data_IF_539072969773
#
_entry.id   IF_539072969773
#
_cell.length_a   1.000
_cell.length_b   1.000
_cell.length_c   1.000
_cell.angle_alpha   90.00
_cell.angle_beta   90.00
_cell.angle_gamma   90.00
#
_symmetry.space_group_name_H-M   'P 1'
#
loop_
_entity.id
_entity.type
_entity.pdbx_description
1 polymer ?
2 polymer ?
3 polymer ?
4 non-polymer ?
5 water ?
#
# COMPACT_ATOMS: atom_id res chain seq x y z
N UNK A 1 10.24 4.13 -19.07
CA UNK A 1 10.15 3.36 -17.80
C UNK A 1 9.32 2.12 -18.04
N UNK A 2 9.05 1.40 -16.96
CA UNK A 2 8.13 0.28 -17.04
C UNK A 2 6.88 0.66 -16.25
N UNK A 3 5.76 0.06 -16.60
CA UNK A 3 4.50 0.38 -15.96
C UNK A 3 3.73 -0.90 -15.62
N UNK A 4 2.79 -0.81 -14.71
CA UNK A 4 2.04 -1.99 -14.35
C UNK A 4 0.57 -1.68 -14.11
N UNK A 5 -0.28 -2.63 -14.48
CA UNK A 5 -1.68 -2.58 -14.10
C UNK A 5 -1.96 -3.78 -13.21
N UNK A 6 -2.57 -3.52 -12.05
CA UNK A 6 -2.68 -4.52 -10.98
C UNK A 6 -4.05 -4.47 -10.31
N UNK A 7 -4.65 -5.64 -10.07
CA UNK A 7 -5.94 -5.72 -9.34
C UNK A 7 -5.74 -6.48 -8.04
N UNK A 8 -6.18 -5.88 -6.92
CA UNK A 8 -6.02 -6.49 -5.59
C UNK A 8 -7.41 -6.78 -4.99
N UNK A 9 -7.68 -8.05 -4.66
CA UNK A 9 -9.00 -8.49 -4.25
C UNK A 9 -8.92 -9.00 -2.83
N UNK A 10 -9.84 -8.55 -1.97
CA UNK A 10 -9.89 -9.01 -0.57
C UNK A 10 -11.29 -9.54 -0.20
N UNK A 11 -11.35 -10.73 0.38
CA UNK A 11 -12.62 -11.26 0.94
C UNK A 11 -12.42 -11.70 2.38
N UNK A 12 -13.21 -11.16 3.30
CA UNK A 12 -13.10 -11.44 4.72
C UNK A 12 -14.41 -12.00 5.35
N UNK A 13 -14.43 -13.27 5.76
CA UNK A 13 -15.58 -13.81 6.43
C UNK A 13 -15.77 -13.20 7.83
N UNK A 14 -17.03 -13.07 8.24
CA UNK A 14 -17.38 -12.58 9.57
C UNK A 14 -18.62 -13.30 10.05
N UNK A 15 -18.47 -14.59 10.38
CA UNK A 15 -19.59 -15.45 10.76
C UNK A 15 -20.51 -14.81 11.81
N UNK A 16 -21.82 -14.95 11.59
CA UNK A 16 -22.82 -14.35 12.46
C UNK A 16 -23.13 -12.92 12.06
N UNK A 17 -22.08 -12.18 11.66
CA UNK A 17 -22.18 -10.74 11.37
C UNK A 17 -22.55 -10.45 9.92
N UNK A 18 -23.20 -11.41 9.26
CA UNK A 18 -23.62 -11.23 7.87
C UNK A 18 -22.60 -11.75 6.87
N UNK A 19 -22.79 -11.41 5.60
CA UNK A 19 -21.98 -11.93 4.51
C UNK A 19 -20.59 -11.29 4.46
N UNK A 20 -19.60 -12.04 3.96
CA UNK A 20 -18.19 -11.59 3.94
C UNK A 20 -18.04 -10.17 3.42
N UNK A 21 -17.06 -9.46 3.94
CA UNK A 21 -16.70 -8.16 3.40
C UNK A 21 -15.84 -8.34 2.15
N UNK A 22 -16.11 -7.58 1.12
CA UNK A 22 -15.42 -7.84 -0.15
C UNK A 22 -14.97 -6.55 -0.84
N UNK A 23 -13.74 -6.55 -1.35
CA UNK A 23 -13.16 -5.33 -1.91
C UNK A 23 -12.31 -5.67 -3.15
N UNK A 24 -12.38 -4.83 -4.20
CA UNK A 24 -11.40 -4.91 -5.28
C UNK A 24 -10.78 -3.54 -5.44
N UNK A 25 -9.46 -3.51 -5.59
CA UNK A 25 -8.78 -2.25 -5.92
C UNK A 25 -7.90 -2.36 -7.16
N UNK A 26 -8.07 -1.41 -8.09
CA UNK A 26 -7.20 -1.29 -9.27
C UNK A 26 -6.08 -0.26 -9.10
N UNK A 27 -4.84 -0.63 -9.49
CA UNK A 27 -3.69 0.28 -9.49
C UNK A 27 -3.01 0.46 -10.84
N UNK A 28 -2.80 1.70 -11.22
CA UNK A 28 -1.88 1.97 -12.33
C UNK A 28 -0.60 2.52 -11.68
N UNK A 29 0.50 1.78 -11.80
CA UNK A 29 1.79 2.26 -11.36
C UNK A 29 1.84 2.60 -9.90
N UNK A 30 0.90 2.06 -9.13
CA UNK A 30 0.88 2.28 -7.69
C UNK A 30 -0.03 3.48 -7.30
N UNK A 31 -0.68 4.06 -8.29
CA UNK A 31 -1.79 4.97 -8.09
C UNK A 31 -3.10 4.19 -8.10
N UNK A 32 -3.91 4.31 -7.05
CA UNK A 32 -5.21 3.64 -7.03
C UNK A 32 -6.13 4.36 -8.03
N UNK A 33 -6.81 3.62 -8.91
CA UNK A 33 -7.63 4.30 -9.91
C UNK A 33 -9.07 3.86 -10.04
N UNK A 34 -9.36 2.65 -9.59
CA UNK A 34 -10.74 2.12 -9.53
C UNK A 34 -10.87 1.32 -8.25
N UNK A 35 -12.10 1.19 -7.77
CA UNK A 35 -12.36 0.47 -6.53
C UNK A 35 -13.78 -0.08 -6.52
N UNK A 36 -13.94 -1.28 -5.97
CA UNK A 36 -15.24 -1.88 -5.73
C UNK A 36 -15.41 -2.31 -4.28
N UNK A 37 -16.43 -1.77 -3.60
CA UNK A 37 -16.56 -1.98 -2.14
C UNK A 37 -17.95 -2.48 -1.83
N UNK A 38 -18.03 -3.64 -1.20
CA UNK A 38 -19.34 -4.23 -0.88
C UNK A 38 -20.05 -3.47 0.24
N UNK A 39 -19.31 -2.67 1.00
CA UNK A 39 -19.91 -1.92 2.09
C UNK A 39 -20.69 -0.72 1.58
N UNK A 40 -20.38 -0.29 0.36
CA UNK A 40 -21.08 0.85 -0.28
C UNK A 40 -22.59 0.73 -0.13
N UNK A 41 -23.25 1.88 0.01
CA UNK A 41 -24.70 1.97 0.08
C UNK A 41 -25.30 1.28 -1.14
N UNK A 42 -24.63 1.46 -2.28
CA UNK A 42 -24.99 0.81 -3.51
C UNK A 42 -23.69 0.40 -4.20
N UNK A 43 -23.17 -0.78 -3.84
CA UNK A 43 -21.85 -1.23 -4.26
C UNK A 43 -21.69 -1.25 -5.78
N UNK A 44 -20.48 -0.93 -6.25
CA UNK A 44 -20.18 -0.90 -7.68
C UNK A 44 -18.76 -0.39 -7.92
N UNK A 45 -18.18 -0.73 -9.06
CA UNK A 45 -16.90 -0.16 -9.39
C UNK A 45 -17.06 1.34 -9.50
N UNK A 46 -16.10 2.08 -8.98
CA UNK A 46 -16.07 3.52 -9.16
C UNK A 46 -14.67 4.07 -9.36
N UNK A 47 -14.58 5.25 -9.98
CA UNK A 47 -13.32 5.90 -10.30
C UNK A 47 -12.66 6.40 -9.03
N UNK A 48 -11.34 6.42 -8.99
CA UNK A 48 -10.61 6.85 -7.80
C UNK A 48 -9.63 7.98 -8.11
N UNK A 49 -9.55 8.33 -9.38
CA UNK A 49 -8.81 9.50 -9.82
C UNK A 49 -9.72 10.31 -10.70
N UNK A 50 -9.51 11.64 -10.71
CA UNK A 50 -10.25 12.54 -11.61
C UNK A 50 -10.15 12.15 -13.08
N UNK A 51 -9.03 11.55 -13.49
CA UNK A 51 -8.85 11.18 -14.89
C UNK A 51 -9.67 9.95 -15.30
N UNK A 52 -10.03 9.11 -14.32
CA UNK A 52 -10.83 7.92 -14.60
C UNK A 52 -12.29 8.27 -14.84
N UNK A 53 -12.67 9.50 -14.52
CA UNK A 53 -14.07 9.88 -14.64
C UNK A 53 -14.46 10.17 -16.08
N UNK A 54 -13.49 10.18 -16.98
CA UNK A 54 -13.75 10.57 -18.37
C UNK A 54 -14.11 9.40 -19.30
N UNK A 55 -13.98 8.16 -18.82
CA UNK A 55 -14.28 6.97 -19.63
C UNK A 55 -15.78 6.76 -19.83
N UNK A 56 -16.11 6.03 -20.89
CA UNK A 56 -17.48 5.74 -21.28
C UNK A 56 -18.24 5.10 -20.14
N UNK A 57 -19.53 5.46 -20.01
CA UNK A 57 -20.32 4.89 -18.91
C UNK A 57 -20.47 3.38 -19.07
N UNK A 58 -20.17 2.89 -20.27
CA UNK A 58 -20.28 1.46 -20.57
C UNK A 58 -19.27 0.72 -19.74
N UNK A 59 -18.18 1.43 -19.44
CA UNK A 59 -17.07 0.88 -18.71
C UNK A 59 -17.51 0.29 -17.38
N UNK A 60 -18.23 1.09 -16.60
CA UNK A 60 -18.51 0.81 -15.20
C UNK A 60 -19.44 -0.36 -14.96
N UNK A 61 -20.65 -0.24 -15.50
CA UNK A 61 -21.66 -1.25 -15.36
C UNK A 61 -21.10 -2.63 -15.63
N UNK A 62 -20.29 -2.77 -16.68
CA UNK A 62 -19.68 -4.06 -17.01
C UNK A 62 -18.75 -4.57 -15.92
N UNK A 63 -17.90 -3.69 -15.44
CA UNK A 63 -16.93 -4.02 -14.41
C UNK A 63 -17.61 -4.29 -13.08
N UNK A 64 -18.62 -3.48 -12.74
CA UNK A 64 -19.47 -3.77 -11.58
C UNK A 64 -20.07 -5.19 -11.62
N UNK A 65 -20.60 -5.56 -12.78
CA UNK A 65 -21.14 -6.90 -12.94
C UNK A 65 -20.05 -7.94 -12.71
N UNK A 66 -18.85 -7.68 -13.23
CA UNK A 66 -17.77 -8.63 -13.05
C UNK A 66 -17.39 -8.74 -11.56
N UNK A 67 -17.37 -7.61 -10.87
CA UNK A 67 -17.01 -7.58 -9.44
C UNK A 67 -18.02 -8.33 -8.61
N UNK A 68 -19.31 -8.13 -8.91
CA UNK A 68 -20.38 -8.86 -8.23
C UNK A 68 -20.25 -10.37 -8.39
N UNK A 69 -19.92 -10.82 -9.61
CA UNK A 69 -19.63 -12.22 -9.83
C UNK A 69 -18.43 -12.66 -9.01
N UNK A 70 -17.43 -11.80 -8.87
CA UNK A 70 -16.25 -12.11 -8.05
C UNK A 70 -16.57 -12.21 -6.57
N UNK A 71 -17.51 -11.38 -6.13
CA UNK A 71 -17.91 -11.36 -4.74
C UNK A 71 -18.72 -12.60 -4.36
N UNK A 72 -19.73 -12.95 -5.17
CA UNK A 72 -20.47 -14.20 -4.94
C UNK A 72 -19.51 -15.37 -4.98
N UNK A 73 -18.61 -15.40 -5.96
CA UNK A 73 -17.60 -16.46 -6.03
C UNK A 73 -16.75 -16.55 -4.76
N UNK A 74 -16.32 -15.39 -4.24
CA UNK A 74 -15.35 -15.35 -3.16
C UNK A 74 -15.96 -15.87 -1.89
N UNK A 75 -17.25 -15.61 -1.73
CA UNK A 75 -18.05 -16.11 -0.63
C UNK A 75 -18.08 -17.65 -0.63
N UNK A 76 -18.23 -18.21 -1.81
CA UNK A 76 -18.17 -19.67 -1.98
C UNK A 76 -16.72 -20.09 -1.66
N UNK A 77 -15.73 -19.34 -2.15
CA UNK A 77 -14.31 -19.68 -1.87
C UNK A 77 -13.97 -19.78 -0.37
N UNK A 78 -14.48 -18.85 0.41
CA UNK A 78 -14.22 -18.88 1.84
C UNK A 78 -14.76 -20.19 2.45
N UNK A 79 -15.97 -20.57 2.05
CA UNK A 79 -16.55 -21.81 2.54
C UNK A 79 -15.70 -23.00 2.07
N UNK A 80 -15.20 -22.91 0.87
CA UNK A 80 -14.43 -23.99 0.25
C UNK A 80 -13.15 -24.21 1.02
N UNK A 81 -12.40 -23.14 1.26
CA UNK A 81 -11.16 -23.24 2.03
C UNK A 81 -11.39 -23.83 3.43
N UNK A 82 -12.45 -23.41 4.09
CA UNK A 82 -12.72 -23.91 5.41
C UNK A 82 -12.82 -25.42 5.32
N UNK A 83 -13.42 -25.89 4.22
CA UNK A 83 -13.59 -27.30 4.03
C UNK A 83 -12.27 -27.95 3.66
N UNK A 84 -11.50 -27.37 2.74
CA UNK A 84 -10.23 -27.99 2.39
C UNK A 84 -9.34 -28.14 3.60
N UNK A 85 -9.33 -27.15 4.49
CA UNK A 85 -8.37 -27.17 5.59
C UNK A 85 -8.97 -27.81 6.84
N UNK A 86 -10.26 -28.07 6.83
CA UNK A 86 -10.90 -28.70 7.98
C UNK A 86 -10.78 -27.80 9.22
N UNK A 87 -11.08 -26.52 8.99
CA UNK A 87 -11.02 -25.52 10.04
C UNK A 87 -12.34 -25.38 10.81
N UNK A 88 -12.23 -25.19 12.13
CA UNK A 88 -13.39 -24.94 13.00
C UNK A 88 -14.26 -23.81 12.47
N UNK A 89 -15.55 -23.92 12.69
CA UNK A 89 -16.49 -22.88 12.27
C UNK A 89 -16.35 -21.64 13.14
N UNK A 90 -16.93 -20.52 12.72
CA UNK A 90 -17.11 -19.37 13.59
C UNK A 90 -15.97 -18.37 13.67
N UNK A 91 -14.89 -18.60 12.93
CA UNK A 91 -13.80 -17.64 12.94
C UNK A 91 -13.80 -16.81 11.66
N UNK A 92 -13.01 -15.74 11.66
CA UNK A 92 -12.88 -14.95 10.46
C UNK A 92 -11.66 -15.42 9.68
N UNK A 93 -11.78 -15.51 8.35
CA UNK A 93 -10.67 -15.91 7.46
C UNK A 93 -10.63 -15.00 6.24
N UNK A 94 -9.51 -14.94 5.55
CA UNK A 94 -9.39 -13.96 4.49
C UNK A 94 -8.89 -14.64 3.22
N UNK A 95 -9.45 -14.27 2.07
CA UNK A 95 -8.81 -14.63 0.79
C UNK A 95 -8.29 -13.36 0.12
N UNK A 96 -7.08 -13.40 -0.46
CA UNK A 96 -6.56 -12.27 -1.22
C UNK A 96 -6.06 -12.78 -2.56
N UNK A 97 -6.28 -11.96 -3.58
CA UNK A 97 -5.80 -12.30 -4.89
C UNK A 97 -5.14 -11.03 -5.42
N UNK A 98 -4.02 -11.22 -6.12
CA UNK A 98 -3.38 -10.15 -6.89
C UNK A 98 -3.21 -10.67 -8.31
N UNK A 99 -3.61 -9.88 -9.29
CA UNK A 99 -3.40 -10.25 -10.68
C UNK A 99 -3.04 -8.96 -11.39
N UNK A 100 -2.08 -9.04 -12.30
CA UNK A 100 -1.76 -7.88 -13.14
C UNK A 100 -0.61 -8.12 -14.10
N UNK A 101 -0.28 -7.09 -14.89
CA UNK A 101 0.76 -7.21 -15.88
C UNK A 101 1.73 -6.07 -15.68
N UNK A 102 2.98 -6.35 -15.96
CA UNK A 102 3.98 -5.31 -15.87
C UNK A 102 4.58 -5.16 -17.27
N UNK A 103 4.58 -3.95 -17.80
CA UNK A 103 5.00 -3.76 -19.20
C UNK A 103 6.15 -2.78 -19.40
N UNK A 104 7.17 -3.20 -20.15
CA UNK A 104 8.29 -2.30 -20.50
C UNK A 104 7.91 -1.16 -21.43
N UNK A 105 8.75 -0.14 -21.50
CA UNK A 105 8.46 1.03 -22.34
C UNK A 105 8.36 0.72 -23.82
N UNK A 106 8.60 -0.53 -24.22
CA UNK A 106 8.45 -0.91 -25.61
C UNK A 106 7.07 -1.54 -25.83
N UNK A 107 6.22 -1.50 -24.79
CA UNK A 107 4.86 -2.07 -24.89
C UNK A 107 4.75 -3.58 -24.75
N UNK A 108 5.87 -4.23 -24.45
CA UNK A 108 5.94 -5.69 -24.38
C UNK A 108 5.66 -6.16 -22.94
N UNK A 109 5.17 -7.38 -22.77
CA UNK A 109 4.91 -7.91 -21.42
C UNK A 109 6.23 -8.29 -20.74
N UNK A 110 6.54 -7.66 -19.62
CA UNK A 110 7.70 -8.07 -18.83
C UNK A 110 7.25 -9.18 -17.89
N UNK A 111 6.10 -9.01 -17.24
CA UNK A 111 5.57 -10.04 -16.35
C UNK A 111 4.06 -9.99 -16.11
N UNK A 112 3.46 -11.17 -16.13
CA UNK A 112 2.07 -11.35 -15.73
C UNK A 112 1.98 -12.02 -14.37
N UNK A 113 1.05 -11.56 -13.55
CA UNK A 113 0.81 -12.07 -12.18
C UNK A 113 -0.58 -12.61 -11.98
N UNK A 114 -0.66 -13.73 -11.29
CA UNK A 114 -1.90 -14.34 -10.81
C UNK A 114 -1.58 -15.18 -9.56
N UNK A 115 -2.01 -14.68 -8.40
CA UNK A 115 -1.70 -15.36 -7.16
C UNK A 115 -2.76 -15.14 -6.07
N UNK A 116 -2.80 -16.09 -5.16
CA UNK A 116 -3.83 -16.17 -4.15
C UNK A 116 -3.18 -16.46 -2.82
N UNK A 117 -3.72 -15.83 -1.78
CA UNK A 117 -3.28 -16.12 -0.42
C UNK A 117 -4.47 -16.47 0.43
N UNK A 118 -4.30 -17.43 1.32
CA UNK A 118 -5.32 -17.72 2.31
C UNK A 118 -4.85 -17.40 3.72
N UNK A 119 -5.62 -16.60 4.45
CA UNK A 119 -5.21 -16.17 5.79
C UNK A 119 -3.81 -15.60 5.79
N UNK A 120 -3.47 -14.86 4.75
CA UNK A 120 -2.25 -14.10 4.69
C UNK A 120 -1.04 -14.86 4.19
N UNK A 121 -1.22 -16.10 3.79
CA UNK A 121 -0.09 -16.95 3.34
C UNK A 121 -0.30 -17.40 1.89
N UNK A 122 0.81 -17.63 1.19
CA UNK A 122 0.76 -18.05 -0.20
C UNK A 122 -0.15 -19.26 -0.35
N UNK A 123 -1.00 -19.24 -1.36
CA UNK A 123 -1.88 -20.36 -1.56
C UNK A 123 -1.57 -21.01 -2.90
N UNK A 124 -1.75 -20.26 -3.98
CA UNK A 124 -1.47 -20.71 -5.34
C UNK A 124 -1.06 -19.49 -6.16
N UNK A 125 -0.20 -19.74 -7.16
CA UNK A 125 0.32 -18.68 -8.00
C UNK A 125 0.55 -19.22 -9.41
N UNK A 126 0.30 -18.39 -10.40
CA UNK A 126 0.58 -18.76 -11.77
C UNK A 126 2.09 -18.53 -11.98
N UNK A 127 2.79 -19.53 -12.51
CA UNK A 127 4.23 -19.37 -12.73
C UNK A 127 4.52 -18.40 -13.85
N UNK A 128 5.77 -17.93 -13.91
CA UNK A 128 6.18 -16.95 -14.90
C UNK A 128 5.87 -17.36 -16.37
N UNK A 129 5.88 -18.65 -16.64
CA UNK A 129 5.60 -19.14 -18.01
C UNK A 129 4.14 -18.89 -18.41
N UNK A 130 3.29 -18.63 -17.42
CA UNK A 130 1.88 -18.30 -17.62
C UNK A 130 1.08 -19.47 -18.10
N UNK A 131 1.51 -20.66 -17.72
CA UNK A 131 0.92 -21.92 -18.19
C UNK A 131 0.80 -22.93 -17.07
N UNK A 132 1.63 -22.82 -16.03
CA UNK A 132 1.61 -23.79 -14.93
C UNK A 132 1.45 -23.09 -13.56
N UNK A 133 0.94 -23.83 -12.57
CA UNK A 133 0.66 -23.31 -11.24
C UNK A 133 1.66 -23.80 -10.21
N UNK A 134 1.83 -23.04 -9.15
CA UNK A 134 2.61 -23.46 -7.99
C UNK A 134 1.66 -23.43 -6.82
N UNK A 135 1.29 -24.61 -6.32
CA UNK A 135 0.45 -24.72 -5.11
C UNK A 135 1.35 -24.76 -3.88
N UNK A 136 1.06 -23.92 -2.89
CA UNK A 136 1.91 -23.89 -1.66
C UNK A 136 1.68 -25.07 -0.72
N UNK A 137 0.57 -25.78 -0.89
CA UNK A 137 0.25 -26.86 0.03
C UNK A 137 -0.77 -27.88 -0.51
N UNK A 138 -1.04 -28.90 0.28
CA UNK A 138 -2.04 -29.91 0.00
C UNK A 138 -3.37 -29.33 -0.48
N UNK A 139 -3.97 -28.47 0.33
CA UNK A 139 -5.22 -27.78 -0.03
C UNK A 139 -5.13 -27.11 -1.38
N UNK A 140 -4.05 -26.38 -1.62
CA UNK A 140 -3.88 -25.70 -2.90
C UNK A 140 -3.74 -26.66 -4.10
N UNK A 141 -3.27 -27.89 -3.87
CA UNK A 141 -3.25 -28.92 -4.90
C UNK A 141 -4.67 -29.30 -5.40
N UNK A 142 -5.68 -29.18 -4.56
CA UNK A 142 -7.04 -29.45 -5.03
C UNK A 142 -7.46 -28.35 -6.01
N UNK A 143 -7.12 -27.10 -5.71
CA UNK A 143 -7.45 -25.98 -6.60
C UNK A 143 -6.61 -26.07 -7.88
N UNK A 144 -5.35 -26.49 -7.72
CA UNK A 144 -4.49 -26.62 -8.89
C UNK A 144 -5.12 -27.56 -9.94
N UNK A 145 -5.61 -28.71 -9.50
CA UNK A 145 -6.27 -29.66 -10.39
C UNK A 145 -7.56 -29.09 -11.00
N UNK A 146 -8.44 -28.52 -10.17
CA UNK A 146 -9.67 -27.87 -10.66
C UNK A 146 -9.31 -26.88 -11.75
N UNK A 147 -8.27 -26.10 -11.50
CA UNK A 147 -7.94 -24.97 -12.39
C UNK A 147 -7.29 -25.45 -13.71
N UNK A 148 -6.54 -26.54 -13.64
CA UNK A 148 -5.97 -27.15 -14.83
C UNK A 148 -7.08 -27.70 -15.70
N UNK A 149 -7.99 -28.42 -15.07
CA UNK A 149 -9.12 -29.03 -15.73
C UNK A 149 -10.04 -28.00 -16.37
N UNK A 150 -10.18 -26.86 -15.73
CA UNK A 150 -11.06 -25.82 -16.24
C UNK A 150 -10.36 -24.95 -17.29
N UNK A 151 -9.09 -25.29 -17.59
CA UNK A 151 -8.27 -24.48 -18.48
C UNK A 151 -8.11 -23.05 -18.00
N UNK A 152 -7.97 -22.84 -16.69
CA UNK A 152 -7.84 -21.48 -16.19
C UNK A 152 -6.59 -20.74 -16.72
N UNK A 153 -5.45 -21.43 -16.70
CA UNK A 153 -4.16 -20.79 -17.03
C UNK A 153 -4.18 -20.08 -18.38
N UNK A 154 -4.87 -20.69 -19.34
CA UNK A 154 -4.96 -20.12 -20.68
C UNK A 154 -5.86 -18.88 -20.71
N UNK A 155 -7.02 -18.95 -20.06
CA UNK A 155 -7.83 -17.75 -19.84
C UNK A 155 -6.96 -16.63 -19.28
N UNK A 156 -6.20 -16.94 -18.23
CA UNK A 156 -5.33 -15.95 -17.58
C UNK A 156 -4.22 -15.44 -18.50
N UNK A 157 -3.53 -16.36 -19.18
CA UNK A 157 -2.51 -15.95 -20.15
C UNK A 157 -3.06 -14.94 -21.16
N UNK A 158 -4.19 -15.27 -21.78
CA UNK A 158 -4.81 -14.40 -22.79
C UNK A 158 -5.04 -12.99 -22.22
N UNK A 159 -5.69 -12.92 -21.07
CA UNK A 159 -5.94 -11.65 -20.38
C UNK A 159 -4.65 -10.90 -20.08
N UNK A 160 -3.68 -11.60 -19.53
CA UNK A 160 -2.46 -10.91 -19.08
C UNK A 160 -1.65 -10.34 -20.24
N UNK A 161 -1.60 -11.10 -21.34
CA UNK A 161 -0.83 -10.67 -22.51
C UNK A 161 -1.61 -9.72 -23.41
N UNK A 162 -2.94 -9.78 -23.34
CA UNK A 162 -3.75 -9.01 -24.26
C UNK A 162 -4.42 -7.90 -23.49
N UNK A 163 -5.67 -8.14 -23.09
CA UNK A 163 -6.45 -7.09 -22.45
C UNK A 163 -5.69 -6.31 -21.39
N UNK A 164 -4.98 -6.99 -20.50
CA UNK A 164 -4.27 -6.29 -19.43
C UNK A 164 -3.32 -5.20 -20.00
N UNK A 165 -2.52 -5.61 -20.97
CA UNK A 165 -1.60 -4.68 -21.64
C UNK A 165 -2.36 -3.57 -22.38
N UNK A 166 -3.40 -3.95 -23.10
CA UNK A 166 -4.15 -2.97 -23.88
C UNK A 166 -4.80 -1.90 -22.99
N UNK A 167 -5.28 -2.29 -21.83
CA UNK A 167 -5.95 -1.31 -20.99
C UNK A 167 -4.96 -0.43 -20.21
N UNK A 168 -3.82 -1.02 -19.84
CA UNK A 168 -2.77 -0.23 -19.26
C UNK A 168 -2.50 1.02 -20.11
N UNK A 169 -2.41 0.80 -21.44
CA UNK A 169 -2.17 1.88 -22.40
C UNK A 169 -3.31 2.90 -22.37
N UNK A 170 -4.55 2.45 -22.42
CA UNK A 170 -5.67 3.39 -22.29
C UNK A 170 -5.48 4.23 -21.03
N UNK A 171 -5.29 3.56 -19.89
CA UNK A 171 -5.13 4.22 -18.61
C UNK A 171 -3.95 5.22 -18.61
N UNK A 172 -2.76 4.74 -18.99
CA UNK A 172 -1.62 5.64 -19.17
C UNK A 172 -1.99 6.89 -19.99
N UNK A 173 -2.42 6.70 -21.23
CA UNK A 173 -2.80 7.87 -22.02
C UNK A 173 -3.88 8.67 -21.30
N UNK A 174 -4.85 8.01 -20.68
CA UNK A 174 -5.86 8.72 -19.88
C UNK A 174 -5.27 9.63 -18.78
N UNK A 175 -4.67 9.06 -17.75
CA UNK A 175 -4.09 9.86 -16.66
C UNK A 175 -2.75 10.51 -17.02
N UNK A 176 -2.63 10.96 -18.26
CA UNK A 176 -1.34 11.35 -18.81
C UNK A 176 -0.57 12.34 -17.96
N UNK A 177 -1.17 13.50 -17.74
CA UNK A 177 -0.55 14.56 -16.96
C UNK A 177 0.09 14.03 -15.66
N UNK A 178 -0.71 13.35 -14.85
CA UNK A 178 -0.27 13.03 -13.50
C UNK A 178 0.43 11.69 -13.32
N UNK A 179 0.13 10.70 -14.14
CA UNK A 179 0.81 9.40 -13.96
C UNK A 179 2.31 9.45 -14.32
N UNK A 180 2.65 10.24 -15.33
CA UNK A 180 4.00 10.24 -15.88
C UNK A 180 4.90 11.34 -15.35
N UNK A 181 4.37 12.17 -14.46
CA UNK A 181 5.13 13.28 -13.90
C UNK A 181 6.26 12.79 -12.99
N UNK A 182 7.16 13.70 -12.69
CA UNK A 182 8.22 13.50 -11.73
C UNK A 182 8.26 14.73 -10.81
N UNK A 183 8.19 14.53 -9.49
CA UNK A 183 8.39 15.62 -8.54
C UNK A 183 9.68 15.31 -7.78
N UNK A 184 10.69 16.16 -7.92
CA UNK A 184 11.92 15.84 -7.24
C UNK A 184 11.80 16.23 -5.78
N UNK A 185 12.48 15.49 -4.90
CA UNK A 185 12.39 15.68 -3.46
C UNK A 185 12.96 17.04 -3.07
N UNK A 186 12.38 17.66 -2.05
CA UNK A 186 12.97 18.85 -1.46
C UNK A 186 13.66 18.37 -0.19
N UNK A 187 14.93 18.68 -0.02
CA UNK A 187 15.69 18.07 1.08
C UNK A 187 16.22 19.09 2.07
N UNK A 188 16.38 18.70 3.33
CA UNK A 188 17.06 19.55 4.30
C UNK A 188 17.53 18.69 5.45
N UNK A 189 18.40 19.23 6.28
CA UNK A 189 18.95 18.50 7.43
C UNK A 189 18.54 19.20 8.76
N UNK A 190 18.01 18.43 9.71
CA UNK A 190 17.82 18.99 11.04
C UNK A 190 18.90 18.52 12.00
N UNK A 191 18.96 19.15 13.17
CA UNK A 191 20.10 19.01 14.08
C UNK A 191 19.59 19.01 15.53
N UNK A 192 19.95 17.98 16.28
CA UNK A 192 19.48 17.80 17.68
C UNK A 192 20.60 17.31 18.62
N UNK A 193 20.71 17.91 19.79
CA UNK A 193 21.67 17.45 20.81
C UNK A 193 21.02 16.49 21.80
N UNK A 194 21.44 15.22 21.81
CA UNK A 194 20.91 14.25 22.78
C UNK A 194 21.90 13.99 23.94
N UNK A 195 21.56 13.07 24.85
CA UNK A 195 22.36 12.86 26.06
C UNK A 195 23.87 12.84 25.78
N UNK A 196 24.66 12.70 26.84
CA UNK A 196 26.12 12.76 26.74
C UNK A 196 26.59 13.87 25.79
N UNK A 197 27.40 13.50 24.80
CA UNK A 197 27.87 14.44 23.78
C UNK A 197 27.52 13.95 22.40
N UNK A 198 26.23 13.62 22.19
CA UNK A 198 25.77 13.08 20.93
C UNK A 198 24.96 14.12 20.14
N UNK A 199 25.04 14.06 18.82
CA UNK A 199 24.16 14.87 17.99
C UNK A 199 23.45 13.99 16.98
N UNK A 200 22.15 14.23 16.84
CA UNK A 200 21.36 13.58 15.81
C UNK A 200 21.20 14.48 14.59
N UNK A 201 21.64 13.99 13.44
CA UNK A 201 21.46 14.66 12.16
C UNK A 201 20.35 13.92 11.44
N UNK A 202 19.30 14.63 11.02
CA UNK A 202 18.22 13.99 10.32
C UNK A 202 18.10 14.54 8.89
N UNK A 203 18.23 13.64 7.92
CA UNK A 203 18.21 14.06 6.54
C UNK A 203 16.84 13.77 5.99
N UNK A 204 16.17 14.80 5.50
CA UNK A 204 14.77 14.76 5.13
C UNK A 204 14.63 14.82 3.63
N UNK A 205 13.61 14.12 3.11
CA UNK A 205 13.27 14.24 1.71
C UNK A 205 11.75 14.34 1.64
N UNK A 206 11.24 15.39 0.99
CA UNK A 206 9.81 15.68 0.93
C UNK A 206 9.25 15.97 -0.46
N UNK A 207 7.96 15.72 -0.63
CA UNK A 207 7.22 16.15 -1.83
C UNK A 207 7.66 15.44 -3.12
N UNK A 208 8.21 14.23 -3.03
CA UNK A 208 8.72 13.57 -4.27
C UNK A 208 7.77 12.52 -4.82
N UNK A 209 7.86 12.31 -6.12
CA UNK A 209 7.16 11.23 -6.79
C UNK A 209 7.93 10.94 -8.09
N UNK A 210 8.06 9.65 -8.45
CA UNK A 210 7.52 8.49 -7.72
C UNK A 210 8.13 8.23 -6.33
N UNK A 211 7.58 7.21 -5.65
CA UNK A 211 7.98 6.80 -4.29
C UNK A 211 9.42 6.36 -4.11
N UNK A 212 10.02 5.83 -5.17
CA UNK A 212 11.39 5.28 -5.15
C UNK A 212 12.45 6.35 -4.84
N UNK A 213 13.26 6.13 -3.81
CA UNK A 213 14.28 7.10 -3.45
C UNK A 213 15.31 6.42 -2.62
N UNK A 214 16.51 6.98 -2.62
CA UNK A 214 17.54 6.52 -1.73
C UNK A 214 18.14 7.71 -0.98
N UNK A 215 18.34 7.50 0.33
CA UNK A 215 18.96 8.48 1.20
C UNK A 215 20.11 7.76 1.85
N UNK A 216 21.29 8.38 1.86
CA UNK A 216 22.42 7.80 2.49
C UNK A 216 23.15 8.86 3.27
N UNK A 217 23.90 8.43 4.28
CA UNK A 217 24.78 9.32 4.99
C UNK A 217 26.22 8.85 4.72
N UNK A 218 27.12 9.80 4.50
CA UNK A 218 28.52 9.45 4.30
C UNK A 218 29.35 10.08 5.41
N UNK A 219 30.20 9.27 6.03
CA UNK A 219 31.19 9.81 6.96
C UNK A 219 32.54 9.85 6.24
N UNK A 220 33.10 11.03 6.13
CA UNK A 220 34.35 11.21 5.39
C UNK A 220 34.26 10.96 3.88
N UNK A 221 33.65 9.85 3.49
CA UNK A 221 33.53 9.54 2.07
C UNK A 221 33.01 8.15 1.83
N UNK A 222 32.49 7.52 2.87
CA UNK A 222 31.82 6.23 2.69
C UNK A 222 30.54 6.16 3.52
N UNK A 223 29.62 5.29 3.11
CA UNK A 223 28.30 5.28 3.71
C UNK A 223 28.29 4.61 5.07
N UNK A 224 27.25 4.88 5.86
CA UNK A 224 27.14 4.37 7.22
C UNK A 224 26.00 3.34 7.36
N UNK A 225 25.94 2.66 8.50
CA UNK A 225 24.94 1.60 8.73
C UNK A 225 24.49 1.51 10.19
N UNK A 226 25.44 1.64 11.10
CA UNK A 226 25.12 1.71 12.52
C UNK A 226 24.97 3.16 12.90
N UNK A 227 24.31 3.41 14.02
CA UNK A 227 24.01 4.78 14.43
C UNK A 227 23.04 5.43 13.44
N UNK A 228 22.41 4.60 12.59
CA UNK A 228 21.52 5.12 11.54
C UNK A 228 20.08 4.69 11.71
N UNK A 229 19.14 5.57 11.35
CA UNK A 229 17.78 5.12 11.23
C UNK A 229 17.14 5.65 9.97
N UNK A 230 16.38 4.81 9.30
CA UNK A 230 15.60 5.30 8.20
C UNK A 230 14.17 4.82 8.35
N UNK A 231 13.21 5.70 8.09
CA UNK A 231 11.83 5.30 8.20
C UNK A 231 11.38 4.77 6.87
N UNK A 232 10.37 3.91 6.90
CA UNK A 232 9.80 3.42 5.65
C UNK A 232 9.20 4.60 4.87
N UNK A 233 9.30 4.56 3.55
CA UNK A 233 8.80 5.62 2.68
C UNK A 233 7.28 5.75 2.82
N UNK A 234 6.76 6.98 2.91
CA UNK A 234 5.36 7.17 3.33
C UNK A 234 4.67 8.23 2.48
N UNK A 235 3.36 8.06 2.26
CA UNK A 235 2.52 8.98 1.51
C UNK A 235 2.22 10.27 2.29
N UNK A 236 2.29 11.41 1.60
CA UNK A 236 1.87 12.65 2.20
C UNK A 236 0.34 12.72 2.13
N UNK A 237 -0.26 11.90 1.26
CA UNK A 237 -1.72 11.86 1.09
C UNK A 237 -2.17 12.69 -0.11
N UNK A 238 -1.28 13.52 -0.66
CA UNK A 238 -1.59 14.33 -1.86
C UNK A 238 -0.88 13.81 -3.13
N UNK A 239 -0.44 12.55 -3.13
CA UNK A 239 0.24 11.98 -4.29
C UNK A 239 1.77 12.09 -4.25
N UNK A 240 2.31 12.77 -3.22
CA UNK A 240 3.75 12.78 -2.97
C UNK A 240 4.14 11.90 -1.75
N UNK A 241 5.45 11.75 -1.51
CA UNK A 241 5.97 10.76 -0.57
C UNK A 241 7.04 11.43 0.25
N UNK A 242 7.40 10.84 1.40
CA UNK A 242 8.34 11.44 2.32
C UNK A 242 9.22 10.36 2.85
N UNK A 243 10.45 10.70 3.21
CA UNK A 243 11.35 9.76 3.83
C UNK A 243 12.37 10.52 4.66
N UNK A 244 12.93 9.90 5.69
CA UNK A 244 14.12 10.49 6.27
C UNK A 244 15.06 9.44 6.79
N UNK A 245 16.33 9.83 6.93
CA UNK A 245 17.34 8.98 7.51
C UNK A 245 18.15 9.82 8.47
N UNK A 246 18.31 9.33 9.69
CA UNK A 246 19.06 10.08 10.69
C UNK A 246 20.33 9.32 11.06
N UNK A 247 21.27 10.03 11.65
CA UNK A 247 22.51 9.43 12.09
C UNK A 247 22.97 10.14 13.35
N UNK A 248 23.60 9.37 14.24
CA UNK A 248 24.11 9.90 15.50
C UNK A 248 25.61 9.98 15.44
N UNK A 249 26.15 11.17 15.68
CA UNK A 249 27.56 11.45 15.47
C UNK A 249 28.09 12.15 16.70
N UNK A 250 29.42 12.26 16.82
CA UNK A 250 29.93 12.93 18.01
C UNK A 250 29.75 14.45 17.94
N UNK A 251 29.67 15.08 19.10
CA UNK A 251 29.43 16.52 19.19
C UNK A 251 30.65 17.30 18.73
N UNK A 252 30.42 18.30 17.88
CA UNK A 252 31.52 19.05 17.28
C UNK A 252 32.11 18.36 16.06
N UNK A 253 31.63 17.16 15.75
CA UNK A 253 32.04 16.49 14.51
C UNK A 253 30.97 16.44 13.40
N UNK A 254 29.94 17.28 13.46
CA UNK A 254 28.84 17.26 12.47
C UNK A 254 29.26 17.56 11.05
N UNK A 255 30.30 18.38 10.88
CA UNK A 255 30.71 18.82 9.57
C UNK A 255 31.25 17.69 8.70
N UNK A 256 31.63 16.58 9.32
CA UNK A 256 32.22 15.46 8.56
C UNK A 256 31.19 14.57 7.90
N UNK A 257 29.91 14.81 8.16
CA UNK A 257 28.87 13.94 7.60
C UNK A 257 28.07 14.69 6.56
N UNK A 258 27.85 14.05 5.42
CA UNK A 258 27.01 14.60 4.36
C UNK A 258 25.86 13.65 4.09
N UNK A 259 24.73 14.21 3.68
CA UNK A 259 23.58 13.40 3.31
C UNK A 259 23.45 13.45 1.82
N UNK A 260 23.08 12.32 1.21
CA UNK A 260 22.88 12.22 -0.23
C UNK A 260 21.50 11.68 -0.52
N UNK A 261 20.85 12.29 -1.50
CA UNK A 261 19.50 11.95 -1.84
C UNK A 261 19.54 11.60 -3.32
N UNK A 262 19.07 10.41 -3.69
CA UNK A 262 19.07 9.95 -5.09
C UNK A 262 17.65 9.72 -5.53
N UNK A 263 17.29 10.30 -6.66
CA UNK A 263 15.91 10.22 -7.09
C UNK A 263 15.84 10.51 -8.58
N UNK A 264 14.98 9.81 -9.31
CA UNK A 264 14.94 9.96 -10.77
C UNK A 264 14.59 11.35 -11.23
N UNK A 265 13.87 12.11 -10.39
CA UNK A 265 13.50 13.46 -10.77
C UNK A 265 14.58 14.50 -10.53
N UNK A 266 15.81 14.06 -10.33
CA UNK A 266 16.89 15.00 -10.02
C UNK A 266 17.91 15.04 -11.15
N UNK A 267 18.26 16.24 -11.65
CA UNK A 267 19.32 16.34 -12.65
C UNK A 267 20.61 15.67 -12.18
N UNK A 268 20.75 15.52 -10.87
CA UNK A 268 21.85 14.77 -10.26
C UNK A 268 21.65 14.76 -8.74
N UNK A 269 22.30 13.82 -8.04
CA UNK A 269 21.88 13.67 -6.63
C UNK A 269 22.16 14.89 -5.75
N UNK A 270 21.40 15.02 -4.67
CA UNK A 270 21.54 16.13 -3.75
C UNK A 270 22.58 15.77 -2.70
N UNK A 271 23.41 16.72 -2.34
CA UNK A 271 24.38 16.56 -1.27
C UNK A 271 24.14 17.63 -0.18
N UNK A 272 23.85 17.22 1.05
CA UNK A 272 23.60 18.20 2.12
C UNK A 272 24.53 17.99 3.31
N UNK A 273 24.80 19.08 4.02
CA UNK A 273 25.59 19.02 5.23
C UNK A 273 25.01 20.03 6.20
N UNK A 274 25.30 19.86 7.48
CA UNK A 274 24.76 20.77 8.48
C UNK A 274 25.59 22.05 8.59
N UNK B 1 -3.43 -19.21 12.13
CA UNK B 1 -3.33 -17.81 11.63
C UNK B 1 -2.05 -17.19 12.16
N UNK B 2 -1.15 -16.85 11.23
CA UNK B 2 -0.01 -16.02 11.54
C UNK B 2 -0.48 -14.56 11.58
N UNK B 3 -0.47 -13.96 12.76
CA UNK B 3 -0.79 -12.57 12.88
C UNK B 3 0.51 -11.74 12.80
N UNK B 4 0.43 -10.57 12.19
CA UNK B 4 1.57 -9.67 12.13
C UNK B 4 1.12 -8.35 12.74
N UNK B 5 2.05 -7.69 13.43
CA UNK B 5 1.82 -6.50 14.24
C UNK B 5 1.92 -5.22 13.41
N UNK B 6 0.90 -4.37 13.44
CA UNK B 6 0.98 -3.18 12.62
C UNK B 6 2.18 -2.30 12.95
N UNK B 7 2.73 -1.63 11.95
CA UNK B 7 3.79 -0.63 12.15
C UNK B 7 3.14 0.72 11.92
N UNK B 8 3.52 1.72 12.71
CA UNK B 8 2.78 2.98 12.70
C UNK B 8 3.71 4.15 12.54
N UNK B 9 3.35 5.09 11.66
CA UNK B 9 4.00 6.39 11.61
C UNK B 9 2.93 7.48 11.64
N UNK B 10 3.15 8.50 12.47
CA UNK B 10 2.21 9.65 12.57
C UNK B 10 2.99 10.86 12.15
N UNK B 11 2.43 11.68 11.26
CA UNK B 11 3.25 12.74 10.63
C UNK B 11 2.35 13.65 9.81
N UNK B 12 2.83 14.87 9.51
CA UNK B 12 2.02 15.85 8.78
C UNK B 12 2.23 15.80 7.28
N UNK B 13 1.29 16.33 6.52
CA UNK B 13 1.35 16.29 5.05
C UNK B 13 2.32 17.33 4.55
N UNK B 14 2.29 18.50 5.18
CA UNK B 14 3.19 19.62 4.92
C UNK B 14 4.05 19.86 6.16
N UNK B 15 5.19 20.56 5.99
CA UNK B 15 5.98 20.93 7.18
C UNK B 15 5.15 21.74 8.17
N UNK B 16 5.14 21.34 9.46
CA UNK B 16 4.28 21.97 10.48
C UNK B 16 4.66 23.41 10.77
N UNK B 17 3.66 24.29 10.75
CA UNK B 17 3.79 25.69 11.13
C UNK B 17 2.69 26.06 12.09
N UNK B 18 3.05 26.37 13.33
CA UNK B 18 2.02 26.71 14.33
C UNK B 18 0.98 27.63 13.74
N UNK B 19 -0.28 27.34 13.98
CA UNK B 19 -1.34 28.18 13.51
C UNK B 19 -1.75 28.06 12.07
N UNK B 20 -1.23 27.08 11.37
CA UNK B 20 -1.55 26.93 9.98
C UNK B 20 -2.23 25.62 9.63
N UNK B 21 -3.44 25.69 9.13
CA UNK B 21 -4.12 24.50 8.67
C UNK B 21 -3.16 23.52 7.97
N UNK B 22 -3.24 22.25 8.33
CA UNK B 22 -2.38 21.24 7.76
C UNK B 22 -3.19 19.95 7.68
N UNK B 23 -2.54 18.86 7.29
CA UNK B 23 -3.17 17.55 7.40
C UNK B 23 -2.28 16.59 8.17
N UNK B 24 -2.88 15.83 9.09
CA UNK B 24 -2.18 14.83 9.91
C UNK B 24 -2.52 13.41 9.49
N UNK B 25 -1.46 12.61 9.34
CA UNK B 25 -1.56 11.27 8.83
C UNK B 25 -1.17 10.24 9.90
N UNK B 26 -1.94 9.19 10.02
CA UNK B 26 -1.48 8.00 10.73
C UNK B 26 -1.34 6.79 9.75
N UNK B 27 -0.11 6.45 9.39
CA UNK B 27 0.13 5.43 8.37
C UNK B 27 0.42 4.14 9.04
N UNK B 28 -0.47 3.17 8.87
CA UNK B 28 -0.35 1.89 9.58
C UNK B 28 -0.14 0.73 8.61
N UNK B 29 0.91 -0.06 8.78
CA UNK B 29 1.27 -1.02 7.75
C UNK B 29 1.67 -2.37 8.32
N UNK B 30 1.85 -3.36 7.44
CA UNK B 30 2.40 -4.66 7.79
C UNK B 30 1.58 -5.47 8.79
N UNK B 31 0.26 -5.36 8.74
CA UNK B 31 -0.55 -6.09 9.69
C UNK B 31 -1.45 -7.13 9.04
N UNK B 32 -1.77 -8.13 9.86
CA UNK B 32 -2.69 -9.16 9.50
C UNK B 32 -3.19 -9.73 10.82
N UNK B 33 -4.51 -9.96 10.94
CA UNK B 33 -5.54 -9.83 9.92
C UNK B 33 -5.95 -8.39 9.63
N UNK B 34 -6.79 -8.19 8.61
CA UNK B 34 -7.21 -6.85 8.17
C UNK B 34 -7.99 -6.02 9.22
N UNK B 35 -8.71 -6.65 10.13
CA UNK B 35 -9.53 -5.88 11.07
C UNK B 35 -8.63 -5.10 12.01
N UNK B 36 -8.91 -3.81 12.14
CA UNK B 36 -8.08 -2.92 12.94
C UNK B 36 -8.89 -1.68 13.33
N UNK B 37 -8.60 -1.14 14.50
CA UNK B 37 -9.29 0.05 14.98
C UNK B 37 -8.22 1.10 15.16
N UNK B 38 -8.39 2.18 14.40
CA UNK B 38 -7.49 3.31 14.49
C UNK B 38 -8.25 4.58 14.95
N UNK B 39 -7.72 5.24 15.97
CA UNK B 39 -8.24 6.55 16.32
C UNK B 39 -7.12 7.59 16.44
N UNK B 40 -7.41 8.78 15.95
CA UNK B 40 -6.52 9.93 16.06
C UNK B 40 -6.94 10.80 17.23
N UNK B 41 -5.97 11.24 18.02
CA UNK B 41 -6.26 11.96 19.25
C UNK B 41 -5.74 13.38 19.25
N UNK B 42 -6.54 14.30 19.77
CA UNK B 42 -6.05 15.65 20.06
C UNK B 42 -6.12 15.89 21.58
N UNK B 43 -4.96 16.17 22.17
CA UNK B 43 -4.82 16.36 23.61
C UNK B 43 -5.29 15.17 24.44
N UNK B 44 -5.30 13.98 23.81
CA UNK B 44 -5.70 12.73 24.48
C UNK B 44 -7.09 12.27 24.09
N UNK B 45 -7.82 13.15 23.38
CA UNK B 45 -9.23 12.94 23.09
C UNK B 45 -9.51 12.61 21.61
N UNK B 46 -10.41 11.66 21.38
CA UNK B 46 -10.80 11.28 20.03
C UNK B 46 -11.10 12.51 19.16
N UNK B 47 -10.40 12.63 18.02
CA UNK B 47 -10.82 13.57 16.98
C UNK B 47 -12.02 12.96 16.26
N UNK B 48 -12.98 13.80 15.84
CA UNK B 48 -14.21 13.27 15.27
C UNK B 48 -14.15 13.11 13.74
N UNK B 49 -14.73 12.01 13.25
CA UNK B 49 -14.88 11.81 11.81
C UNK B 49 -13.56 12.02 11.06
N UNK B 50 -12.58 11.15 11.27
CA UNK B 50 -11.34 11.22 10.51
C UNK B 50 -11.47 10.30 9.30
N UNK B 51 -10.75 10.60 8.22
CA UNK B 51 -10.88 9.83 6.97
C UNK B 51 -9.93 8.63 6.90
N UNK B 52 -10.45 7.51 6.40
CA UNK B 52 -9.67 6.30 6.15
C UNK B 52 -9.55 6.02 4.65
N UNK B 53 -8.35 5.67 4.21
CA UNK B 53 -8.18 5.22 2.83
C UNK B 53 -8.83 3.86 2.63
N UNK B 54 -8.91 3.40 1.37
CA UNK B 54 -9.27 2.02 1.07
C UNK B 54 -8.16 1.13 1.63
N UNK B 55 -8.47 0.21 2.54
CA UNK B 55 -7.40 -0.71 2.94
C UNK B 55 -6.94 -1.42 1.68
N UNK B 56 -5.64 -1.69 1.58
CA UNK B 56 -5.17 -2.64 0.60
C UNK B 56 -4.15 -3.45 1.31
N UNK B 57 -3.34 -4.12 0.51
CA UNK B 57 -2.31 -4.94 1.06
C UNK B 57 -1.21 -4.87 0.06
N UNK B 58 -0.02 -5.28 0.44
CA UNK B 58 1.18 -5.16 -0.39
C UNK B 58 1.55 -6.50 -0.97
N UNK B 59 2.59 -6.48 -1.81
CA UNK B 59 3.06 -7.66 -2.48
C UNK B 59 3.24 -8.83 -1.49
N UNK B 60 3.59 -8.53 -0.24
CA UNK B 60 3.74 -9.60 0.77
C UNK B 60 2.42 -10.03 1.41
N UNK B 61 1.30 -9.51 0.92
CA UNK B 61 -0.03 -9.83 1.45
C UNK B 61 -0.45 -9.00 2.70
N UNK B 62 0.51 -8.36 3.36
CA UNK B 62 0.21 -7.62 4.58
C UNK B 62 -0.62 -6.36 4.28
N UNK B 63 -1.54 -5.98 5.17
CA UNK B 63 -2.46 -4.87 4.94
C UNK B 63 -1.94 -3.50 5.36
N UNK B 64 -2.60 -2.44 4.89
CA UNK B 64 -2.15 -1.11 5.22
C UNK B 64 -3.24 -0.11 4.99
N UNK B 65 -3.21 0.96 5.75
CA UNK B 65 -4.22 1.99 5.64
C UNK B 65 -3.64 3.32 6.10
N UNK B 66 -4.12 4.40 5.51
CA UNK B 66 -3.78 5.76 5.89
C UNK B 66 -5.00 6.43 6.55
N UNK B 67 -4.85 6.90 7.77
CA UNK B 67 -5.91 7.63 8.43
C UNK B 67 -5.43 9.05 8.40
N UNK B 68 -6.34 9.98 8.17
CA UNK B 68 -5.94 11.38 8.11
C UNK B 68 -7.07 12.33 8.48
N UNK B 69 -6.71 13.52 8.92
CA UNK B 69 -7.68 14.49 9.36
C UNK B 69 -7.04 15.85 9.25
N UNK B 70 -7.85 16.89 9.14
CA UNK B 70 -7.35 18.25 9.25
C UNK B 70 -6.84 18.46 10.67
N UNK B 71 -5.80 19.28 10.80
CA UNK B 71 -5.34 19.72 12.11
C UNK B 71 -4.52 20.98 11.94
N UNK B 72 -4.53 21.80 12.98
CA UNK B 72 -3.73 23.00 13.03
C UNK B 72 -2.81 22.96 14.24
N UNK B 73 -1.51 22.73 14.02
CA UNK B 73 -0.55 22.60 15.10
C UNK B 73 -0.38 23.85 15.98
N UNK B 74 -0.23 23.64 17.28
CA UNK B 74 0.04 24.73 18.21
C UNK B 74 1.28 24.39 19.04
N UNK B 75 1.66 25.30 19.93
CA UNK B 75 2.82 25.10 20.76
C UNK B 75 2.60 23.98 21.76
N UNK B 76 1.36 23.86 22.24
CA UNK B 76 1.10 22.97 23.37
C UNK B 76 0.23 21.77 23.01
N UNK B 77 -0.66 21.93 22.03
CA UNK B 77 -1.50 20.81 21.62
C UNK B 77 -0.61 19.63 21.25
N UNK B 78 -1.00 18.44 21.68
CA UNK B 78 -0.27 17.24 21.33
C UNK B 78 -1.17 16.38 20.47
N UNK B 79 -0.57 15.51 19.66
CA UNK B 79 -1.34 14.67 18.77
C UNK B 79 -0.86 13.21 18.78
N UNK B 80 -1.79 12.29 18.55
CA UNK B 80 -1.48 10.89 18.65
C UNK B 80 -2.41 10.02 17.80
N UNK B 81 -1.88 8.86 17.42
CA UNK B 81 -2.68 7.84 16.76
C UNK B 81 -2.72 6.67 17.70
N UNK B 82 -3.90 6.08 17.87
CA UNK B 82 -4.08 4.97 18.78
C UNK B 82 -4.50 3.74 17.99
N UNK B 83 -3.70 2.68 18.02
CA UNK B 83 -4.05 1.50 17.22
C UNK B 83 -4.42 0.25 18.04
N UNK B 84 -5.58 -0.32 17.74
CA UNK B 84 -6.00 -1.55 18.39
C UNK B 84 -6.10 -2.69 17.35
N UNK B 85 -5.30 -3.73 17.56
CA UNK B 85 -5.21 -4.84 16.61
C UNK B 85 -5.05 -6.11 17.41
N UNK B 86 -5.64 -7.21 16.91
CA UNK B 86 -5.56 -8.52 17.56
C UNK B 86 -4.16 -8.99 17.90
N UNK B 87 -3.18 -8.50 17.16
CA UNK B 87 -1.81 -8.99 17.31
C UNK B 87 -1.19 -8.45 18.57
N UNK B 88 -1.87 -7.47 19.18
CA UNK B 88 -1.36 -6.81 20.39
C UNK B 88 -2.32 -6.91 21.56
N UNK B 89 -1.78 -7.23 22.73
CA UNK B 89 -2.61 -7.25 23.94
C UNK B 89 -3.26 -5.90 24.17
N UNK B 90 -2.49 -4.83 24.02
CA UNK B 90 -3.02 -3.50 24.35
C UNK B 90 -2.95 -2.57 23.17
N UNK B 91 -3.86 -1.59 23.14
CA UNK B 91 -3.82 -0.57 22.12
C UNK B 91 -2.42 0.01 22.13
N UNK B 92 -1.96 0.51 20.98
CA UNK B 92 -0.64 1.12 20.91
C UNK B 92 -0.77 2.56 20.48
N UNK B 93 -0.21 3.47 21.26
CA UNK B 93 -0.27 4.90 20.97
C UNK B 93 1.09 5.41 20.48
N UNK B 94 1.06 6.16 19.39
CA UNK B 94 2.28 6.83 18.92
C UNK B 94 1.96 8.32 18.82
N UNK B 95 2.84 9.16 19.37
CA UNK B 95 2.59 10.58 19.38
C UNK B 95 3.24 11.26 18.19
N UNK B 96 2.58 12.31 17.71
CA UNK B 96 3.12 13.10 16.64
C UNK B 96 4.27 13.90 17.23
N UNK B 97 5.42 13.82 16.57
CA UNK B 97 6.59 14.56 16.96
C UNK B 97 6.94 15.34 15.72
N UNK B 98 7.11 16.64 15.87
CA UNK B 98 7.16 17.48 14.69
C UNK B 98 8.44 17.35 13.88
N UNK B 99 9.53 16.84 14.47
CA UNK B 99 10.67 16.57 13.62
C UNK B 99 10.79 15.09 13.33
N UNK B 100 9.63 14.46 13.12
CA UNK B 100 9.57 13.11 12.62
C UNK B 100 8.31 12.91 11.79
N UNK C 1 -8.72 -3.05 -16.93
CA UNK C 1 -9.97 -3.87 -16.98
C UNK C 1 -9.82 -5.12 -16.08
N UNK C 2 -10.71 -5.30 -15.11
CA UNK C 2 -10.74 -6.55 -14.33
C UNK C 2 -11.50 -7.65 -15.07
N UNK C 3 -11.03 -8.89 -14.93
CA UNK C 3 -11.78 -10.06 -15.38
C UNK C 3 -12.44 -10.77 -14.20
N UNK C 4 -13.07 -11.91 -14.51
CA UNK C 4 -13.76 -12.72 -13.54
C UNK C 4 -12.73 -13.67 -12.94
N UNK C 5 -12.95 -14.11 -11.70
CA UNK C 5 -11.99 -14.97 -11.05
C UNK C 5 -12.46 -16.42 -11.02
N UNK C 6 -11.51 -17.34 -11.12
CA UNK C 6 -11.80 -18.75 -10.99
C UNK C 6 -12.03 -19.11 -9.51
N UNK C 7 -13.06 -19.93 -9.28
CA UNK C 7 -13.34 -20.47 -7.99
C UNK C 7 -12.23 -21.42 -7.54
N UNK C 8 -12.00 -21.46 -6.23
CA UNK C 8 -11.01 -22.31 -5.58
C UNK C 8 -11.50 -23.75 -5.35
#
# INVERSE_FOLDING_TARGET
GSHSLRYFVTAVSRPGHGKPRYMEVGYVDDTEFVRFDSDAENPRYEPRTPWMEQVEPEYWEGQTQIAKGNEQSSRVDLRTALRYYNQSAGGSHTIQRMRGCEVGSDGRLLRGYQQVAYDGRDYIALNEDLKTWTAADMAALITKHKWEQAGAAERDRAYLEGACVEWLRRYLELGNATLLRTDSPKAHVTHHSRPKDKVTLRCWALGFYPADITLTWQLNGEELTQDMELVETRPAGDGTFQKWASVVVPLGKEQNYTCHVYHEGLPEPLTLRW
MIQKTPQIQVYSRHPPENGKPNILNCYVTQFHPPHIEIQMLKNGKKIPKVEMSDMSFSKDWSFYILAHTEFTPTETDTYACRVKHDSMAEPKTVYWDRDM
IQQSIERI
#
